data_IF_484808084737
#
_entry.id   IF_484808084737
#
_cell.length_a   1.000
_cell.length_b   1.000
_cell.length_c   1.000
_cell.angle_alpha   90.00
_cell.angle_beta   90.00
_cell.angle_gamma   90.00
#
_symmetry.space_group_name_H-M   'P 1'
#
loop_
_entity.id
_entity.type
_entity.pdbx_description
1 polymer ?
#
# COMPACT_ATOMS: atom_id res chain seq x y z
N UNK A 1 -6.01 26.19 5.76
CA UNK A 1 -4.73 27.12 5.68
C UNK A 1 -4.02 26.99 7.22
N UNK A 2 -4.41 26.79 8.45
CA UNK A 2 -3.47 26.98 9.67
C UNK A 2 -2.65 25.34 9.55
N UNK A 3 -3.60 24.11 9.47
CA UNK A 3 -3.02 22.52 9.61
C UNK A 3 -2.12 22.49 8.87
N UNK A 4 -1.98 23.25 7.54
CA UNK A 4 -0.49 22.96 6.48
C UNK A 4 0.20 24.53 6.72
N UNK A 5 -0.21 25.36 7.72
CA UNK A 5 1.43 26.11 8.27
C UNK A 5 1.80 24.96 9.25
N UNK A 6 1.41 24.61 10.11
CA UNK A 6 1.67 23.16 10.90
C UNK A 6 1.78 21.88 10.34
N UNK A 7 2.03 21.35 9.01
CA UNK A 7 2.38 20.50 8.57
C UNK A 7 4.08 19.98 8.99
N UNK A 8 4.14 18.53 8.73
CA UNK A 8 5.49 18.24 9.24
C UNK A 8 6.92 19.09 8.14
N UNK A 9 7.61 19.96 8.84
CA UNK A 9 8.93 19.83 8.03
C UNK A 9 10.05 19.41 7.78
N UNK A 10 10.45 18.67 7.01
CA UNK A 10 11.76 18.77 6.42
C UNK A 10 12.95 19.86 6.30
N UNK A 11 14.18 20.09 6.82
CA UNK A 11 14.94 21.23 6.17
C UNK A 11 15.42 20.33 5.04
N UNK A 12 15.04 20.33 4.25
CA UNK A 12 15.46 20.11 2.69
C UNK A 12 16.73 21.02 2.24
N UNK A 13 17.62 21.58 3.03
CA UNK A 13 18.88 22.34 2.74
C UNK A 13 20.10 20.93 3.31
N UNK A 14 20.02 20.76 3.65
CA UNK A 14 20.83 19.45 4.49
C UNK A 14 20.59 17.74 4.40
N UNK A 15 19.10 17.55 4.14
CA UNK A 15 18.46 16.46 3.64
C UNK A 15 18.49 16.63 2.21
N UNK A 16 19.55 15.57 1.14
CA UNK A 16 19.53 14.72 0.43
C UNK A 16 18.51 13.67 0.39
N UNK A 17 17.11 13.45 -0.58
CA UNK A 17 16.66 12.57 -1.10
C UNK A 17 17.69 11.28 -1.37
N UNK A 18 17.53 10.50 -1.49
CA UNK A 18 18.30 9.03 -2.27
C UNK A 18 17.37 8.73 -3.51
N UNK A 19 18.04 9.02 -4.85
CA UNK A 19 18.22 8.52 -5.82
C UNK A 19 17.64 7.30 -6.40
N UNK A 20 16.86 6.61 -6.84
CA UNK A 20 16.72 5.23 -6.67
C UNK A 20 17.90 4.83 -8.40
N UNK A 21 18.26 3.55 -7.85
CA UNK A 21 19.26 2.90 -9.04
C UNK A 21 18.05 2.62 -10.40
N UNK A 22 17.10 2.83 -10.62
CA UNK A 22 16.71 2.67 -11.76
C UNK A 22 14.96 4.06 -10.91
N UNK A 23 14.78 4.18 -12.75
CA UNK A 23 13.79 4.71 -13.01
C UNK A 23 12.38 4.30 -14.04
N UNK A 24 11.09 4.24 -13.77
CA UNK A 24 10.02 3.92 -14.71
C UNK A 24 9.96 2.50 -14.17
N UNK A 25 9.09 2.38 -15.16
CA UNK A 25 8.14 0.84 -14.47
C UNK A 25 8.63 -0.81 -14.84
N UNK A 26 8.88 -1.13 -14.21
CA UNK A 26 9.14 -2.98 -14.54
C UNK A 26 7.72 -3.81 -13.86
N UNK A 27 8.27 -4.97 -14.50
CA UNK A 27 6.88 -6.09 -14.53
C UNK A 27 7.40 -7.36 -13.25
N UNK A 28 7.07 -8.09 -12.66
CA UNK A 28 7.68 -9.49 -12.30
C UNK A 28 6.15 -10.76 -12.41
N UNK A 29 6.32 -11.29 -13.52
CA UNK A 29 5.51 -12.32 -13.92
C UNK A 29 5.25 -13.98 -13.22
N UNK A 30 4.67 -14.56 -13.34
CA UNK A 30 4.87 -15.49 -12.52
C UNK A 30 6.17 -15.90 -11.44
N UNK A 31 5.79 -14.99 -10.48
CA UNK A 31 6.68 -14.75 -9.25
C UNK A 31 6.52 -15.68 -8.69
N UNK A 32 7.18 -16.31 -7.69
CA UNK A 32 8.18 -17.61 -7.28
C UNK A 32 6.90 -17.80 -6.07
N UNK A 33 5.84 -18.45 -5.63
CA UNK A 33 4.45 -18.65 -4.93
C UNK A 33 5.52 -18.96 -3.65
N UNK A 34 6.64 -19.72 -3.60
CA UNK A 34 7.16 -20.68 -2.63
C UNK A 34 8.08 -19.08 -1.36
N UNK A 35 9.04 -18.07 -2.68
CA UNK A 35 9.39 -17.46 -2.60
C UNK A 35 8.22 -16.55 -0.87
N UNK A 36 7.30 -16.10 -2.12
CA UNK A 36 6.41 -15.29 -1.27
C UNK A 36 5.86 -15.68 0.11
N UNK A 37 5.19 -17.37 0.23
CA UNK A 37 4.96 -17.26 1.30
C UNK A 37 5.84 -17.43 2.51
N UNK A 38 7.06 -17.22 1.95
CA UNK A 38 8.42 -16.92 3.19
C UNK A 38 8.39 -15.35 4.11
N UNK A 39 7.25 -14.88 3.83
CA UNK A 39 7.13 -13.44 3.90
C UNK A 39 5.83 -13.21 4.65
N UNK A 40 4.90 -14.24 4.52
CA UNK A 40 3.56 -14.41 5.43
C UNK A 40 3.59 -13.81 7.00
N UNK A 41 2.78 -12.68 7.35
CA UNK A 41 2.00 -12.76 8.61
C UNK A 41 1.16 -13.76 8.55
N UNK A 42 1.12 -14.59 9.74
CA UNK A 42 -0.10 -15.71 9.96
C UNK A 42 -1.15 -14.60 11.03
N UNK A 43 -0.86 -13.94 11.66
CA UNK A 43 -1.82 -12.82 12.42
C UNK A 43 -3.17 -12.74 11.97
N UNK A 44 -3.02 -11.95 10.80
CA UNK A 44 -4.25 -11.74 10.02
C UNK A 44 -4.87 -13.00 9.78
N UNK A 45 -3.74 -13.84 9.28
CA UNK A 45 -4.75 -15.20 8.92
C UNK A 45 -5.77 -15.93 10.13
N UNK A 46 -5.34 -15.81 10.96
CA UNK A 46 -5.96 -16.42 12.55
C UNK A 46 -7.41 -15.43 12.80
N UNK A 47 -6.99 -14.02 12.87
CA UNK A 47 -8.07 -13.23 12.70
C UNK A 47 -9.16 -13.36 11.83
N UNK A 48 -8.95 -13.36 10.28
CA UNK A 48 -9.81 -13.68 9.57
C UNK A 48 -10.92 -14.97 9.77
N UNK A 49 -10.47 -15.77 10.57
CA UNK A 49 -10.94 -16.84 11.27
C UNK A 49 -11.21 -17.03 12.57
N UNK A 50 -11.77 -15.40 12.83
CA UNK A 50 -12.37 -15.30 14.32
C UNK A 50 -11.27 -15.58 15.47
N UNK A 51 -9.75 -16.11 15.40
CA UNK A 51 -8.85 -16.76 16.59
C UNK A 51 -8.50 -15.60 16.92
N UNK A 52 -8.41 -15.02 18.06
CA UNK A 52 -8.00 -14.01 18.38
C UNK A 52 -6.43 -14.32 19.20
N UNK A 53 -5.61 -13.66 18.72
CA UNK A 53 -4.08 -13.84 19.45
C UNK A 53 -2.66 -13.48 17.88
N UNK A 54 -1.69 -13.53 18.35
CA UNK A 54 -0.72 -12.80 17.57
C UNK A 54 -0.21 -14.66 17.64
N UNK A 55 0.47 -14.63 16.19
CA UNK A 55 1.45 -15.54 15.49
C UNK A 55 2.68 -15.65 16.28
N UNK A 56 3.74 -16.64 16.48
CA UNK A 56 3.05 -17.84 17.31
C UNK A 56 2.48 -18.51 18.24
N UNK A 57 2.38 -17.63 19.17
CA UNK A 57 1.91 -17.46 20.63
C UNK A 57 0.25 -17.94 20.83
N UNK A 58 -0.50 -17.54 19.91
CA UNK A 58 -1.71 -18.10 19.34
C UNK A 58 -1.71 -19.91 19.42
N UNK A 59 -0.61 -20.25 18.71
CA UNK A 59 -0.80 -21.54 19.16
C UNK A 59 -0.52 -22.73 20.17
N UNK A 60 -0.46 -21.86 21.33
CA UNK A 60 0.05 -22.25 22.56
C UNK A 60 -1.20 -21.83 23.13
N UNK A 61 -2.23 -21.14 22.66
CA UNK A 61 -3.14 -20.52 23.69
C UNK A 61 -4.37 -21.35 24.31
N UNK A 62 -4.71 -21.30 25.80
CA UNK A 62 -5.35 -22.74 26.63
C UNK A 62 -7.13 -22.21 25.79
N UNK A 63 -7.34 -21.11 25.42
CA UNK A 63 -8.75 -21.57 24.73
C UNK A 63 -8.82 -22.14 23.60
N UNK A 64 -7.79 -21.54 22.60
CA UNK A 64 -7.89 -21.34 21.20
C UNK A 64 -6.92 -22.30 20.88
N UNK A 65 -5.63 -22.48 21.42
CA UNK A 65 -4.97 -23.55 20.72
C UNK A 65 -4.95 -24.71 19.61
N UNK A 66 -5.53 -25.34 20.41
CA UNK A 66 -5.95 -26.34 20.04
C UNK A 66 -6.37 -26.20 18.45
N UNK A 67 -7.61 -25.64 18.05
CA UNK A 67 -8.27 -25.22 16.74
C UNK A 67 -6.96 -24.67 15.85
N UNK A 68 -6.60 -23.52 16.50
CA UNK A 68 -5.32 -22.58 15.78
C UNK A 68 -4.37 -23.74 15.52
N UNK A 69 -4.22 -24.50 16.15
CA UNK A 69 -2.67 -25.45 15.29
C UNK A 69 -3.67 -26.36 14.70
N UNK A 70 -4.55 -26.94 14.72
CA UNK A 70 -5.33 -27.67 13.34
C UNK A 70 -5.57 -26.36 12.07
N UNK A 71 -6.10 -25.40 12.33
CA UNK A 71 -6.35 -24.66 11.26
C UNK A 71 -5.09 -24.41 10.52
N UNK A 72 -4.22 -24.09 11.32
CA UNK A 72 -2.38 -24.20 10.55
C UNK A 72 -2.47 -25.34 9.87
N UNK A 73 -2.25 -26.38 10.36
CA UNK A 73 -1.67 -27.59 9.78
C UNK A 73 -2.27 -27.24 8.34
N UNK A 74 -3.51 -27.40 8.04
CA UNK A 74 -4.58 -27.32 7.27
C UNK A 74 -4.14 -26.16 6.52
N UNK A 75 -4.19 -25.02 6.40
CA UNK A 75 -3.15 -24.29 5.66
C UNK A 75 -2.12 -24.28 5.39
N UNK A 76 -1.05 -24.83 5.98
CA UNK A 76 0.44 -25.52 5.64
C UNK A 76 0.36 -26.63 4.39
N UNK A 77 -0.80 -27.21 4.94
CA UNK A 77 -0.74 -28.53 3.83
C UNK A 77 -1.51 -27.74 2.30
N UNK A 78 -2.70 -27.24 2.17
CA UNK A 78 -2.91 -26.20 1.20
C UNK A 78 -1.98 -25.10 0.60
N UNK A 79 -1.03 -24.79 1.47
CA UNK A 79 -0.23 -23.57 1.13
C UNK A 79 0.70 -24.77 0.14
N UNK A 80 1.14 -25.55 0.63
CA UNK A 80 2.42 -26.59 -0.39
C UNK A 80 1.70 -27.39 -1.47
N UNK A 81 0.34 -27.37 -1.29
CA UNK A 81 -0.43 -27.52 -2.63
C UNK A 81 -0.55 -26.95 -3.91
N UNK A 82 -1.13 -25.82 -3.20
CA UNK A 82 -1.20 -24.21 -4.20
C UNK A 82 0.56 -24.00 -5.12
N UNK A 83 1.58 -24.27 -4.11
CA UNK A 83 2.67 -23.68 -4.74
C UNK A 83 3.53 -24.98 -5.65
N UNK A 84 3.06 -26.08 -4.78
CA UNK A 84 3.58 -27.23 -5.90
C UNK A 84 2.45 -27.47 -7.34
N UNK A 85 1.28 -27.52 -7.21
CA UNK A 85 0.51 -27.24 -8.19
C UNK A 85 0.67 -25.98 -8.90
N UNK A 86 1.12 -25.22 -8.53
CA UNK A 86 0.51 -23.70 -9.43
C UNK A 86 -0.77 -23.65 -9.38
N UNK A 87 -1.18 -23.31 -8.53
CA UNK A 87 -3.20 -23.38 -8.39
C UNK A 87 -3.35 -22.04 -8.68
N UNK A 88 -2.05 -20.48 -8.41
CA UNK A 88 -2.40 -19.51 -8.34
C UNK A 88 -1.03 -18.77 -9.20
N UNK A 89 -0.94 -17.96 -9.77
CA UNK A 89 -0.30 -16.88 -10.61
C UNK A 89 -0.28 -15.38 -9.61
N UNK A 90 1.44 -15.14 -9.34
CA UNK A 90 2.05 -14.03 -8.48
C UNK A 90 2.51 -12.96 -9.51
N UNK A 91 1.59 -12.22 -10.18
CA UNK A 91 2.54 -10.91 -10.72
C UNK A 91 2.72 -9.46 -10.04
N UNK A 92 3.75 -8.64 -10.27
CA UNK A 92 3.71 -7.69 -9.64
C UNK A 92 4.37 -6.34 -10.71
N UNK A 93 3.21 -5.21 -10.76
CA UNK A 93 3.99 -3.90 -11.16
C UNK A 93 4.46 -3.28 -10.09
N UNK A 94 6.13 -2.55 -10.44
CA UNK A 94 6.22 -1.60 -9.66
C UNK A 94 6.52 -0.52 -10.73
N UNK A 95 7.11 1.16 -9.88
CA UNK A 95 7.66 2.30 -11.08
C UNK A 95 8.51 2.81 -9.95
N UNK A 96 9.64 3.85 -10.08
CA UNK A 96 10.65 4.37 -9.43
C UNK A 96 10.05 6.04 -10.20
N UNK A 97 10.00 7.12 -9.70
CA UNK A 97 9.60 8.32 -10.68
C UNK A 97 9.97 9.15 -9.99
N UNK A 98 10.84 10.13 -10.62
CA UNK A 98 11.17 11.33 -9.91
C UNK A 98 9.75 12.28 -9.65
N UNK A 99 9.39 12.80 -8.20
CA UNK A 99 8.46 13.35 -7.57
C UNK A 99 8.54 14.56 -6.90
N UNK A 100 8.08 15.81 -7.00
CA UNK A 100 7.97 17.00 -5.92
C UNK A 100 6.67 17.27 -5.33
N UNK A 101 6.42 17.92 -4.23
CA UNK A 101 5.14 18.54 -3.76
C UNK A 101 4.51 19.44 -4.44
N UNK A 102 3.41 19.83 -4.85
CA UNK A 102 2.81 20.81 -5.22
C UNK A 102 3.12 22.29 -4.31
N UNK A 103 3.79 23.20 -4.79
CA UNK A 103 3.24 24.30 -3.69
C UNK A 103 2.56 25.35 -4.20
N UNK A 104 1.52 25.95 -2.77
CA UNK A 104 0.68 26.61 -3.12
C UNK A 104 0.67 28.02 -2.16
N UNK A 105 0.63 29.17 -2.50
CA UNK A 105 0.99 30.65 -2.20
C UNK A 105 2.14 30.48 -0.93
N UNK A 106 3.28 29.72 -1.76
CA UNK A 106 4.74 30.11 -1.62
C UNK A 106 5.10 28.62 -0.43
N UNK A 107 4.58 27.74 -0.03
CA UNK A 107 4.16 26.71 0.96
C UNK A 107 4.31 25.72 -0.13
N UNK A 108 4.92 24.33 0.77
CA UNK A 108 4.46 22.77 0.62
C UNK A 108 2.86 22.76 0.70
N UNK A 109 2.14 22.60 -0.87
CA UNK A 109 0.85 22.16 -0.27
C UNK A 109 0.64 20.70 -0.22
N UNK A 110 -0.16 20.20 -0.52
CA UNK A 110 -0.67 18.79 0.01
C UNK A 110 -0.83 17.93 -1.38
N UNK A 111 -0.23 17.94 -2.04
CA UNK A 111 -0.72 16.98 -3.61
C UNK A 111 0.95 16.62 -4.10
N UNK A 112 1.53 15.44 -4.44
CA UNK A 112 2.69 15.09 -5.27
C UNK A 112 2.76 15.30 -6.54
N UNK A 113 3.23 15.84 -7.10
CA UNK A 113 3.14 15.46 -8.92
C UNK A 113 4.28 14.33 -8.83
N UNK A 114 3.99 13.51 -9.87
CA UNK A 114 4.69 12.75 -10.31
C UNK A 114 4.94 12.88 -11.80
N UNK A 115 6.53 13.15 -12.22
CA UNK A 115 6.82 13.06 -13.65
C UNK A 115 7.30 12.36 -14.72
N UNK A 116 7.19 12.05 -15.66
CA UNK A 116 7.84 11.05 -16.66
C UNK A 116 9.38 10.82 -16.39
N UNK A 117 10.08 11.90 -16.76
CA UNK A 117 11.13 11.89 -16.06
C UNK A 117 12.00 12.97 -15.18
N UNK A 118 13.43 12.50 -15.49
CA UNK A 118 14.45 13.67 -14.58
C UNK A 118 14.03 15.25 -15.22
N UNK A 119 13.63 15.17 -15.93
CA UNK A 119 13.31 16.86 -16.51
C UNK A 119 12.53 17.96 -15.66
N UNK A 120 11.61 17.03 -14.96
CA UNK A 120 10.33 17.17 -14.67
C UNK A 120 9.44 18.72 -14.90
N UNK A 121 9.54 18.21 -16.34
CA UNK A 121 8.48 19.08 -16.95
C UNK A 121 7.55 18.80 -17.67
N UNK A 122 7.15 17.38 -17.51
CA UNK A 122 5.84 16.75 -17.74
C UNK A 122 5.30 15.45 -16.53
N UNK A 123 3.99 16.09 -16.08
CA UNK A 123 3.36 15.57 -15.22
C UNK A 123 2.29 14.00 -15.83
N UNK A 124 3.06 13.18 -15.71
CA UNK A 124 2.66 12.06 -15.46
C UNK A 124 1.37 11.83 -14.64
N UNK A 125 1.72 11.64 -13.84
CA UNK A 125 -0.01 11.80 -12.49
C UNK A 125 0.59 12.96 -11.65
N UNK A 126 -0.79 13.46 -10.84
CA UNK A 126 -0.60 14.65 -9.48
C UNK A 126 -1.42 13.46 -8.60
N UNK A 127 -0.62 12.68 -7.31
CA UNK A 127 -1.19 12.41 -6.18
C UNK A 127 -2.15 13.54 -5.52
N UNK A 128 -3.46 13.08 -4.86
CA UNK A 128 -4.29 14.29 -4.31
C UNK A 128 -3.96 13.63 -2.64
N UNK A 129 -3.45 14.40 -2.05
CA UNK A 129 -3.58 13.80 -0.26
C UNK A 129 -4.62 14.93 0.56
N UNK A 130 -4.79 14.38 1.48
CA UNK A 130 -5.73 14.61 2.84
C UNK A 130 -4.40 15.34 3.85
N UNK A 131 -4.96 16.12 4.38
CA UNK A 131 -4.34 16.90 5.76
C UNK A 131 -5.46 16.47 7.27
N UNK A 132 -4.39 16.42 7.91
CA UNK A 132 -4.89 15.68 9.46
C UNK A 132 -5.71 17.32 9.59
N UNK A 133 -6.55 17.62 9.73
CA UNK A 133 -7.40 19.36 10.06
C UNK A 133 -8.00 19.52 12.07
N UNK A 134 -7.54 18.09 12.86
CA UNK A 134 -7.63 18.33 14.16
C UNK A 134 -6.78 19.41 14.32
N UNK A 135 -6.87 20.01 15.61
CA UNK A 135 -6.13 20.84 16.41
C UNK A 135 -4.89 20.06 17.17
N UNK A 136 -3.67 20.29 17.20
CA UNK A 136 -2.66 19.79 17.72
C UNK A 136 -1.88 20.26 18.15
N UNK A 137 -1.17 19.59 19.57
CA UNK A 137 -0.06 20.37 19.94
C UNK A 137 1.07 20.81 19.36
N UNK A 138 1.58 22.05 19.74
CA UNK A 138 2.69 22.49 18.75
C UNK A 138 3.77 21.74 18.88
N UNK A 139 3.97 20.93 19.16
CA UNK A 139 4.71 19.77 18.92
C UNK A 139 4.75 18.56 18.27
N UNK A 140 2.87 18.32 17.62
CA UNK A 140 3.03 17.67 17.14
C UNK A 140 2.31 17.69 15.60
N UNK A 141 2.97 18.18 14.56
CA UNK A 141 2.50 18.13 13.21
C UNK A 141 0.97 17.89 12.91
N UNK A 142 0.77 19.10 12.15
CA UNK A 142 -0.58 18.27 11.11
C UNK A 142 -0.29 17.48 9.92
N UNK A 143 -0.18 16.38 9.97
CA UNK A 143 0.47 15.29 8.84
C UNK A 143 -0.16 15.36 7.57
N UNK A 144 0.47 15.52 6.44
CA UNK A 144 0.16 15.07 5.25
C UNK A 144 1.15 13.88 4.53
N UNK A 145 0.64 13.25 3.55
CA UNK A 145 1.98 12.39 2.89
C UNK A 145 2.82 12.83 2.19
N UNK A 146 1.80 14.04 1.40
CA UNK A 146 3.16 15.35 1.25
C UNK A 146 4.21 15.82 1.39
N UNK A 147 4.19 16.08 2.76
CA UNK A 147 5.12 16.34 3.76
C UNK A 147 6.29 15.09 3.69
N UNK A 148 6.51 14.18 3.16
CA UNK A 148 7.71 13.66 2.95
C UNK A 148 8.42 13.63 1.49
N UNK A 149 7.80 14.70 0.47
CA UNK A 149 8.29 14.68 -0.89
C UNK A 149 9.14 16.10 -0.59
N UNK A 150 10.08 15.77 -1.09
CA UNK A 150 10.91 17.74 -1.33
C UNK A 150 9.67 18.33 -2.55
N UNK A 151 9.29 20.25 -2.24
CA UNK A 151 8.98 20.62 -2.76
C UNK A 151 10.50 20.82 -4.60
N UNK A 152 9.92 21.41 -5.43
CA UNK A 152 10.18 21.77 -6.67
C UNK A 152 11.77 22.63 -6.05
N UNK A 153 12.94 22.38 -7.04
CA UNK A 153 14.02 22.75 -6.63
C UNK A 153 14.88 21.72 -5.77
N UNK A 154 14.42 20.86 -5.00
CA UNK A 154 15.58 19.56 -4.38
C UNK A 154 14.65 18.73 -5.28
N UNK A 155 15.66 17.29 -5.95
CA UNK A 155 15.17 16.32 -6.56
C UNK A 155 14.82 15.09 -5.41
N UNK A 156 13.70 14.59 -6.04
CA UNK A 156 13.02 13.82 -4.91
C UNK A 156 12.68 12.77 -5.73
N UNK A 157 11.77 11.64 -5.26
CA UNK A 157 11.19 10.31 -5.76
C UNK A 157 10.10 9.72 -4.83
N UNK A 158 9.40 9.06 -6.11
CA UNK A 158 8.56 8.36 -5.63
C UNK A 158 8.29 7.03 -5.47
N UNK A 159 7.78 5.93 -5.32
CA UNK A 159 7.44 4.68 -6.16
C UNK A 159 6.21 4.25 -6.02
N UNK A 160 5.37 3.53 -6.86
CA UNK A 160 3.87 3.18 -7.06
C UNK A 160 4.45 1.57 -7.14
N UNK A 161 3.52 0.50 -6.95
CA UNK A 161 3.53 -0.30 -6.89
C UNK A 161 1.80 -1.29 -6.95
N UNK A 162 1.31 -2.79 -7.79
CA UNK A 162 0.36 -2.94 -7.46
C UNK A 162 1.20 -4.72 -7.82
N UNK A 163 0.72 -5.61 -7.04
CA UNK A 163 0.80 -6.81 -6.49
C UNK A 163 -0.44 -7.82 -6.60
N UNK A 164 -0.56 -8.81 -7.19
CA UNK A 164 -1.07 -10.36 -6.60
C UNK A 164 -0.84 -11.16 -6.74
N UNK A 165 -1.72 -12.41 -5.88
CA UNK A 165 -1.37 -13.75 -5.69
C UNK A 165 -2.43 -14.51 -5.95
N UNK A 166 -3.34 -13.72 -6.62
CA UNK A 166 -4.92 -14.33 -6.96
C UNK A 166 -5.31 -14.77 -8.48
N UNK A 167 -4.14 -14.65 -9.10
CA UNK A 167 -4.81 -14.72 -10.79
C UNK A 167 -4.83 -16.37 -10.97
N UNK A 168 -5.87 -16.59 -11.03
CA UNK A 168 -6.56 -18.23 -11.37
C UNK A 168 -7.65 -18.69 -9.98
N UNK A 169 -7.55 -18.00 -9.12
CA UNK A 169 -8.39 -18.59 -7.81
C UNK A 169 -9.91 -19.01 -8.08
N UNK A 170 -10.68 -17.99 -8.85
CA UNK A 170 -11.79 -18.32 -9.23
C UNK A 170 -12.08 -19.92 -9.69
N UNK A 171 -11.51 -20.22 -10.70
CA UNK A 171 -11.68 -21.44 -10.89
C UNK A 171 -11.31 -22.73 -9.87
N UNK A 172 -10.81 -22.69 -8.92
CA UNK A 172 -10.32 -23.68 -7.54
C UNK A 172 -11.22 -23.10 -6.88
N UNK A 173 -12.05 -21.82 -6.27
CA UNK A 173 -12.95 -21.84 -5.53
C UNK A 173 -14.29 -22.52 -5.77
N UNK A 174 -14.35 -22.06 -7.47
CA UNK A 174 -15.85 -22.75 -7.91
C UNK A 174 -15.45 -24.16 -7.98
N UNK A 175 -14.57 -25.01 -8.09
CA UNK A 175 -14.59 -26.79 -7.78
C UNK A 175 -14.74 -27.15 -6.53
N UNK A 176 -14.39 -26.20 -5.36
CA UNK A 176 -14.49 -26.69 -4.32
C UNK A 176 -15.96 -26.57 -3.76
N UNK A 177 -16.67 -25.24 -4.30
CA UNK A 177 -17.85 -25.28 -4.19
C UNK A 177 -18.68 -26.46 -4.44
N UNK A 178 -18.50 -26.73 -5.79
CA UNK A 178 -19.19 -27.61 -6.65
C UNK A 178 -19.01 -28.99 -5.55
N UNK A 179 -18.08 -28.83 -4.91
CA UNK A 179 -17.90 -30.11 -4.08
C UNK A 179 -18.52 -30.13 -2.97
N UNK A 180 -19.33 -28.63 -2.61
CA UNK A 180 -19.57 -28.40 -0.83
C UNK A 180 -18.53 -28.52 -0.14
N UNK A 181 -17.51 -27.80 -0.49
CA UNK A 181 -16.34 -27.76 0.46
C UNK A 181 -16.06 -26.09 0.26
N UNK A 182 -16.82 -25.49 1.47
CA UNK A 182 -16.70 -24.43 2.25
C UNK A 182 -15.69 -23.90 2.28
N UNK A 183 -15.23 -25.03 3.34
CA UNK A 183 -14.17 -24.76 4.58
C UNK A 183 -12.85 -24.26 3.02
N UNK A 184 -12.54 -25.72 2.45
CA UNK A 184 -11.45 -25.48 1.37
C UNK A 184 -11.32 -24.04 0.69
N UNK A 185 -12.51 -23.62 -0.22
CA UNK A 185 -12.61 -22.58 -0.59
C UNK A 185 -12.48 -21.03 0.40
N UNK A 186 -13.21 -21.23 1.46
CA UNK A 186 -12.29 -20.17 2.53
C UNK A 186 -11.01 -20.29 2.64
N UNK A 187 -10.77 -20.99 2.99
CA UNK A 187 -8.81 -21.53 3.39
C UNK A 187 -8.03 -20.85 2.19
N UNK A 188 -8.66 -21.20 1.05
CA UNK A 188 -7.99 -20.90 -0.42
C UNK A 188 -7.88 -19.05 -0.40
N UNK A 189 -8.76 -18.62 -0.34
CA UNK A 189 -9.06 -17.13 -0.25
C UNK A 189 -8.49 -16.73 0.98
N UNK A 190 -8.85 -17.33 2.13
CA UNK A 190 -7.75 -16.38 3.38
C UNK A 190 -6.19 -16.46 2.30
N UNK A 191 -5.37 -17.85 1.97
CA UNK A 191 -4.54 -18.41 1.67
C UNK A 191 -3.80 -17.23 0.87
N UNK A 192 -4.69 -16.90 0.17
CA UNK A 192 -4.58 -16.36 -1.46
C UNK A 192 -3.66 -14.67 -1.03
N UNK A 193 -5.00 -14.31 -0.52
CA UNK A 193 -4.95 -13.02 0.35
C UNK A 193 -3.90 -12.90 1.47
N UNK A 194 -3.36 -13.84 1.95
CA UNK A 194 -1.95 -14.10 2.72
C UNK A 194 -0.70 -13.84 1.81
N UNK A 195 -0.80 -14.36 0.88
CA UNK A 195 0.39 -14.55 -0.43
C UNK A 195 0.30 -13.15 -1.02
N UNK A 196 -0.92 -12.24 -1.26
CA UNK A 196 -0.78 -11.04 -1.56
C UNK A 196 -0.04 -9.85 -1.07
N UNK A 197 -0.22 -10.22 0.61
CA UNK A 197 0.23 -9.15 1.20
C UNK A 197 1.65 -9.23 1.19
N UNK A 198 1.99 -10.50 1.65
CA UNK A 198 3.38 -10.84 1.63
C UNK A 198 4.46 -10.66 -0.02
N UNK A 199 3.94 -10.67 -0.83
CA UNK A 199 4.36 -9.72 -1.99
C UNK A 199 4.73 -8.96 -1.86
N UNK A 200 3.79 -7.91 -1.46
CA UNK A 200 3.53 -6.89 -1.22
C UNK A 200 5.00 -6.21 -0.12
N UNK A 201 4.97 -6.86 0.91
CA UNK A 201 6.52 -6.68 1.95
C UNK A 201 7.65 -7.45 1.07
N UNK A 202 7.76 -8.55 0.44
CA UNK A 202 8.47 -8.67 -0.37
C UNK A 202 9.13 -8.01 -1.15
N UNK A 203 8.15 -7.79 -2.07
CA UNK A 203 8.29 -6.22 -2.80
C UNK A 203 8.96 -5.03 -2.21
N UNK A 204 8.28 -4.76 -1.21
CA UNK A 204 8.70 -3.43 -0.75
C UNK A 204 10.35 -3.98 0.20
N UNK A 205 10.57 -4.73 0.24
CA UNK A 205 12.30 -5.34 0.88
C UNK A 205 12.99 -4.86 -0.52
N UNK A 206 12.64 -5.51 -1.50
CA UNK A 206 13.45 -5.66 -2.57
C UNK A 206 13.55 -4.15 -3.63
N UNK A 207 12.07 -3.17 -3.17
CA UNK A 207 12.78 -1.79 -3.50
C UNK A 207 13.48 -0.76 -2.63
N UNK A 208 13.47 -1.52 -1.45
CA UNK A 208 14.50 -0.47 -0.46
C UNK A 208 15.69 -0.97 -0.39
N UNK A 209 16.05 -2.54 -0.79
CA UNK A 209 17.74 -3.13 -1.28
C UNK A 209 17.68 -2.99 -2.25
N UNK A 210 17.24 -3.09 -3.67
CA UNK A 210 18.16 -3.31 -5.04
C UNK A 210 17.13 -2.16 -5.59
N UNK A 211 16.00 -1.61 -5.88
CA UNK A 211 15.85 -1.25 -7.23
C UNK A 211 15.93 0.43 -6.84
N UNK A 212 15.00 0.76 -5.34
CA UNK A 212 15.40 2.31 -5.37
C UNK A 212 16.90 1.85 -4.23
N UNK A 213 17.46 0.91 -3.41
CA UNK A 213 19.01 1.10 -2.84
C UNK A 213 19.06 1.78 -1.81
N UNK A 214 18.51 2.52 -1.19
CA UNK A 214 18.77 3.75 -0.25
C UNK A 214 19.01 2.73 1.37
N UNK A 215 18.78 1.24 1.23
CA UNK A 215 18.76 0.36 2.40
C UNK A 215 19.33 -0.50 2.21
N UNK A 216 20.12 -0.63 0.92
CA UNK A 216 20.90 -2.10 0.46
C UNK A 216 21.61 -2.71 1.24
N UNK A 217 22.08 -2.14 2.65
CA UNK A 217 23.03 -3.75 3.46
C UNK A 217 21.77 -3.57 4.52
N UNK A 218 20.47 -3.75 4.58
CA UNK A 218 19.49 -3.91 5.24
C UNK A 218 19.19 -5.71 5.48
N UNK A 219 19.32 -6.31 6.76
CA UNK A 219 19.50 -7.42 7.19
C UNK A 219 18.15 -8.15 8.25
N UNK A 220 17.11 -6.98 7.60
CA UNK A 220 15.57 -7.09 8.61
C UNK A 220 15.48 -8.98 8.86
N UNK A 221 15.24 -9.81 9.63
CA UNK A 221 14.36 -10.61 10.02
C UNK A 221 12.59 -10.46 9.83
N UNK A 222 12.20 -11.34 9.58
CA UNK A 222 10.77 -11.42 8.78
C UNK A 222 9.51 -10.94 10.50
N UNK A 223 9.94 -10.62 11.18
CA UNK A 223 9.48 -9.73 12.53
C UNK A 223 9.86 -8.84 12.94
N UNK A 224 10.96 -8.52 12.26
CA UNK A 224 11.21 -6.96 11.87
C UNK A 224 10.70 -6.33 11.06
N UNK A 225 10.19 -6.85 10.14
CA UNK A 225 9.59 -6.57 8.79
C UNK A 225 7.87 -6.17 8.99
N UNK A 226 7.60 -7.23 9.87
CA UNK A 226 6.37 -7.31 10.32
C UNK A 226 6.13 -6.15 10.99
N UNK A 227 6.94 -5.96 12.15
CA UNK A 227 6.92 -4.44 13.19
C UNK A 227 7.11 -3.54 12.30
N UNK A 228 7.35 -3.20 11.13
CA UNK A 228 7.99 -1.77 10.05
C UNK A 228 9.32 -1.28 11.04
N UNK A 229 9.96 -2.24 10.80
CA UNK A 229 11.68 -1.70 11.59
C UNK A 229 12.28 -1.36 10.21
N UNK A 230 11.92 -1.18 9.72
CA UNK A 230 12.73 -0.58 7.86
C UNK A 230 12.63 0.84 8.08
N UNK A 231 13.56 1.49 7.69
CA UNK A 231 13.18 3.12 6.94
C UNK A 231 12.15 2.82 5.69
N UNK A 232 10.99 3.86 5.68
CA UNK A 232 10.07 4.25 4.90
C UNK A 232 8.64 3.48 4.61
N UNK A 233 7.63 3.83 4.56
CA UNK A 233 6.40 3.65 4.13
C UNK A 233 6.01 2.97 2.74
N UNK A 234 4.94 2.78 2.36
CA UNK A 234 4.25 1.70 1.72
C UNK A 234 2.48 2.08 1.28
N UNK A 235 2.21 3.42 2.03
CA UNK A 235 0.57 3.59 1.95
C UNK A 235 -0.08 3.20 0.79
N UNK A 236 -0.98 2.53 1.14
CA UNK A 236 -2.07 2.22 0.11
C UNK A 236 -3.52 2.76 0.34
N UNK A 237 -3.99 3.51 -1.11
CA UNK A 237 -5.32 4.01 -0.98
C UNK A 237 -6.58 3.39 -0.50
N UNK A 238 -7.39 4.04 0.26
CA UNK A 238 -8.08 3.66 1.24
C UNK A 238 -8.02 2.95 2.66
N UNK A 239 -6.42 2.94 2.91
CA UNK A 239 -5.95 3.29 4.56
C UNK A 239 -5.96 4.55 5.17
N UNK A 240 -6.04 4.70 6.43
CA UNK A 240 -6.06 5.78 7.24
C UNK A 240 -5.72 6.56 7.11
N UNK A 241 -4.58 6.75 6.56
CA UNK A 241 -3.26 7.57 6.29
C UNK A 241 -3.45 8.37 4.35
N UNK A 242 -4.32 7.75 3.67
CA UNK A 242 -4.66 7.90 2.55
C UNK A 242 -6.13 7.11 2.01
N UNK A 243 -7.54 7.69 2.39
CA UNK A 243 -8.50 6.91 2.67
C UNK A 243 -9.25 7.10 1.16
N UNK A 244 -8.73 8.01 0.79
CA UNK A 244 -9.64 8.05 -0.75
C UNK A 244 -9.26 6.82 -2.17
N UNK A 245 -10.45 6.38 -1.72
CA UNK A 245 -10.02 5.35 -2.97
C UNK A 245 -10.28 5.43 -4.87
N UNK A 246 -10.32 6.74 -5.03
CA UNK A 246 -10.07 7.09 -6.32
C UNK A 246 -8.90 7.34 -7.24
N UNK A 247 -7.77 7.65 -6.25
CA UNK A 247 -6.22 7.38 -6.53
C UNK A 247 -5.65 6.78 -6.86
N UNK A 248 -6.52 4.92 -6.69
CA UNK A 248 -5.98 4.04 -7.36
C UNK A 248 -5.77 4.02 -8.72
N UNK A 249 -6.82 4.06 -9.93
CA UNK A 249 -6.94 4.62 -11.17
C UNK A 249 -5.65 5.11 -11.56
N UNK A 250 -5.14 6.74 -11.34
CA UNK A 250 -4.14 7.05 -11.68
C UNK A 250 -3.22 6.10 -11.16
N UNK A 251 -3.19 5.71 -10.41
CA UNK A 251 -1.99 4.92 -10.00
C UNK A 251 -1.36 3.86 -11.19
N UNK A 252 -2.94 2.93 -11.08
CA UNK A 252 -3.27 1.63 -11.78
C UNK A 252 -2.68 2.27 -13.70
N UNK A 253 -3.32 3.44 -14.02
CA UNK A 253 -2.86 3.89 -15.28
C UNK A 253 -1.47 4.61 -15.58
N UNK A 254 -0.53 5.03 -14.55
CA UNK A 254 0.89 5.23 -14.18
C UNK A 254 1.66 4.17 -13.90
N UNK A 255 1.02 3.14 -13.87
CA UNK A 255 1.90 1.60 -13.96
C UNK A 255 1.52 0.48 -15.25
N UNK A 256 0.16 0.50 -15.59
CA UNK A 256 -0.41 -0.03 -16.14
C UNK A 256 -0.67 -1.30 -15.89
N UNK A 257 -1.11 -1.51 -14.93
CA UNK A 257 -1.26 -2.24 -13.98
C UNK A 257 -1.96 -3.72 -14.54
N UNK A 258 -3.30 -3.33 -15.26
CA UNK A 258 -3.90 -4.05 -16.05
C UNK A 258 -3.44 -4.97 -16.99
N UNK A 259 -2.35 -4.74 -17.62
CA UNK A 259 -1.57 -5.55 -18.69
C UNK A 259 -0.22 -5.97 -18.11
N UNK A 260 0.67 -5.31 -17.06
CA UNK A 260 1.92 -5.67 -16.96
C UNK A 260 1.41 -6.27 -15.30
N UNK A 261 0.16 -6.43 -14.83
CA UNK A 261 -0.26 -7.17 -12.96
C UNK A 261 -1.05 -8.28 -13.54
N UNK A 262 -1.65 -7.92 -14.50
CA UNK A 262 -3.40 -8.49 -14.54
C UNK A 262 -4.22 -8.07 -13.59
N UNK A 263 -4.26 -6.87 -13.08
CA UNK A 263 -4.77 -6.06 -12.08
C UNK A 263 -5.69 -5.00 -12.50
N UNK A 264 -7.39 -5.38 -12.71
CA UNK A 264 -8.43 -4.02 -12.58
C UNK A 264 -8.82 -3.51 -11.24
N UNK A 265 -9.32 -2.72 -11.76
CA UNK A 265 -10.37 -1.66 -10.59
C UNK A 265 -11.80 -2.21 -10.90
N UNK A 266 -12.83 -1.90 -9.90
CA UNK A 266 -14.09 -2.28 -9.70
C UNK A 266 -14.36 -0.46 -10.56
N UNK A 267 -15.92 -0.46 -10.37
CA UNK A 267 -16.47 1.18 -10.50
C UNK A 267 -16.00 1.49 -8.99
N UNK A 268 -16.54 0.95 -8.21
CA UNK A 268 -15.84 1.56 -6.59
C UNK A 268 -14.32 1.38 -6.87
N UNK A 269 -13.29 0.83 -7.32
CA UNK A 269 -12.19 0.86 -7.09
C UNK A 269 -11.61 0.04 -6.37
N UNK A 270 -12.49 -1.19 -5.79
CA UNK A 270 -11.84 -2.41 -5.74
C UNK A 270 -10.72 -3.14 -6.56
N UNK A 271 -9.97 -4.08 -6.63
CA UNK A 271 -8.94 -4.51 -6.90
C UNK A 271 -9.80 -6.11 -7.31
N UNK A 272 -9.32 -6.33 -8.30
CA UNK A 272 -9.45 -7.77 -9.35
C UNK A 272 -8.31 -8.31 -9.66
N UNK A 273 -7.56 -9.22 -9.33
CA UNK A 273 -8.05 -10.37 -8.27
C UNK A 273 -8.45 -10.03 -7.14
N UNK A 274 -9.35 -9.94 -5.97
CA UNK A 274 -9.36 -9.68 -4.86
C UNK A 274 -8.09 -9.97 -3.48
N UNK A 275 -7.68 -11.03 -4.07
CA UNK A 275 -6.06 -11.16 -3.28
C UNK A 275 -5.03 -10.11 -4.00
N UNK A 276 -5.13 -8.95 -3.54
CA UNK A 276 -4.13 -7.93 -4.47
C UNK A 276 -3.83 -6.36 -3.82
N UNK A 277 -2.79 -6.11 -3.18
CA UNK A 277 -2.13 -4.66 -2.59
C UNK A 277 -1.86 -4.21 -3.52
N UNK A 278 -2.24 -2.46 -3.53
CA UNK A 278 -1.50 -1.61 -4.67
C UNK A 278 -0.88 0.05 -3.53
N UNK A 279 -0.41 0.61 -3.77
CA UNK A 279 0.08 1.66 -3.29
C UNK A 279 1.50 2.72 -3.78
N UNK A 280 2.13 3.66 -2.56
CA UNK A 280 3.16 4.11 -3.30
C UNK A 280 3.96 3.68 -2.06
N UNK A 281 5.22 4.39 -2.32
CA UNK A 281 6.38 4.24 -1.69
C UNK A 281 6.92 5.58 -1.29
N UNK A 282 7.41 5.63 -0.01
CA UNK A 282 8.16 6.78 0.36
C UNK A 282 9.15 6.89 1.43
N UNK A 283 10.39 6.96 1.01
CA UNK A 283 11.89 6.83 1.47
C UNK A 283 12.27 7.55 2.30
N UNK A 284 11.52 8.69 2.39
CA UNK A 284 12.06 9.89 3.80
C UNK A 284 12.12 9.04 5.06
N UNK A 285 13.25 9.37 5.85
CA UNK A 285 13.45 8.58 7.36
C UNK A 285 12.10 8.95 8.27
N UNK A 286 11.75 10.13 7.80
CA UNK A 286 10.80 10.04 9.15
C UNK A 286 8.93 10.12 8.87
N UNK A 287 9.39 9.27 7.75
CA UNK A 287 8.03 9.22 6.98
C UNK A 287 7.25 7.79 8.04
N UNK A 288 5.67 8.02 8.28
CA UNK A 288 5.27 6.95 9.48
C UNK A 288 4.09 7.08 8.75
N UNK A 289 3.07 6.11 9.06
CA UNK A 289 1.67 6.40 8.54
C UNK A 289 1.05 6.79 10.03
N UNK A 290 -0.04 7.14 9.67
CA UNK A 290 -1.09 8.03 10.51
C UNK A 290 -2.44 8.22 10.06
N UNK A 291 -3.64 8.35 10.98
CA UNK A 291 -4.78 8.28 10.24
C UNK A 291 -4.98 10.14 10.19
N UNK A 292 -5.52 10.24 9.01
CA UNK A 292 -6.62 11.19 8.42
C UNK A 292 -7.00 12.17 9.45
N UNK A 293 -7.86 11.51 10.07
CA UNK A 293 -9.00 11.85 11.26
C UNK A 293 -10.48 12.59 10.67
N UNK A 294 -10.89 13.15 10.83
CA UNK A 294 -11.74 13.86 10.77
C UNK A 294 -11.45 15.29 9.80
N UNK A 295 -12.05 15.82 8.46
CA UNK A 295 -11.70 17.27 8.23
C UNK A 295 -13.00 17.74 7.92
N UNK A 296 -12.81 19.11 7.43
CA UNK A 296 -13.83 20.31 7.45
C UNK A 296 -14.18 20.61 5.98
N UNK A 297 -14.92 21.27 5.63
CA UNK A 297 -16.05 21.12 4.54
C UNK A 297 -14.69 22.22 4.03
N UNK A 298 -13.62 23.16 3.94
CA UNK A 298 -13.02 23.84 3.39
C UNK A 298 -11.98 22.88 2.51
N UNK A 299 -11.64 21.77 3.56
CA UNK A 299 -10.33 20.61 2.90
C UNK A 299 -11.12 20.11 1.98
N UNK A 300 -12.61 19.55 2.42
CA UNK A 300 -13.32 19.25 1.08
C UNK A 300 -13.42 19.49 -0.30
N UNK A 301 -14.08 21.03 0.21
CA UNK A 301 -13.71 21.68 -1.13
C UNK A 301 -12.67 22.19 -2.02
N UNK A 302 -11.33 22.24 -1.59
CA UNK A 302 -10.08 22.36 -1.72
C UNK A 302 -9.78 21.00 -2.50
N UNK A 303 -9.84 20.13 -1.72
CA UNK A 303 -10.03 18.36 -2.67
C UNK A 303 -10.80 18.34 -3.75
N UNK A 304 -11.52 18.76 -3.68
CA UNK A 304 -13.26 18.45 -4.94
C UNK A 304 -12.18 19.67 -6.44
N UNK A 305 -11.94 21.01 -5.55
CA UNK A 305 -11.50 21.58 -6.93
C UNK A 305 -10.28 20.97 -7.63
N UNK A 306 -8.97 20.36 -6.49
CA UNK A 306 -7.77 20.14 -7.13
C UNK A 306 -8.09 18.58 -7.94
N UNK A 307 -9.15 17.95 -7.55
CA UNK A 307 -9.33 16.46 -8.33
C UNK A 307 -10.73 16.87 -9.73
N UNK A 308 -10.77 18.35 -9.63
CA UNK A 308 -12.01 18.58 -10.90
C UNK A 308 -13.63 18.27 -10.38
N UNK A 309 -13.70 17.51 -9.42
CA UNK A 309 -15.04 17.37 -8.85
C UNK A 309 -15.57 18.03 -8.14
N UNK A 310 -17.22 18.15 -8.27
CA UNK A 310 -18.37 18.87 -7.53
C UNK A 310 -18.12 18.37 -6.19
N UNK A 311 -18.65 19.47 -4.87
CA UNK A 311 -18.72 19.03 -3.53
C UNK A 311 -19.37 17.84 -2.99
N UNK A 312 -20.43 17.35 -3.64
CA UNK A 312 -21.56 16.94 -3.56
C UNK A 312 -21.09 15.06 -3.91
N UNK A 313 -19.69 14.74 -5.15
CA UNK A 313 -18.73 13.88 -5.37
C UNK A 313 -17.71 13.81 -4.36
N UNK A 314 -17.03 14.89 -4.05
CA UNK A 314 -15.98 14.45 -2.71
C UNK A 314 -16.54 14.04 -1.51
N UNK A 315 -17.81 14.30 -0.94
CA UNK A 315 -18.31 14.39 0.02
C UNK A 315 -18.77 13.23 -0.15
N UNK A 316 -19.43 12.35 -1.52
CA UNK A 316 -19.67 10.58 -1.36
C UNK A 316 -18.61 9.51 -1.19
N UNK A 317 -17.02 10.12 -1.75
CA UNK A 317 -15.82 9.85 -1.74
C UNK A 317 -14.95 9.80 -0.14
N UNK A 318 -15.34 10.70 0.56
CA UNK A 318 -14.71 11.53 1.54
C UNK A 318 -15.58 10.98 2.98
N UNK A 319 -17.01 10.70 2.41
CA UNK A 319 -17.61 10.07 3.73
C UNK A 319 -17.17 10.03 4.75
N UNK A 320 -16.04 8.86 5.05
CA UNK A 320 -15.77 8.56 6.06
C UNK A 320 -15.06 9.24 7.29
N UNK A 321 -14.49 10.21 6.13
CA UNK A 321 -13.41 11.31 7.25
C UNK A 321 -14.15 12.89 7.26
N UNK A 322 -15.60 12.86 7.10
CA UNK A 322 -16.09 14.02 7.16
C UNK A 322 -16.43 14.41 8.19
N UNK A 323 -15.94 15.54 9.06
CA UNK A 323 -16.28 15.97 10.22
C UNK A 323 -17.87 16.80 10.62
N UNK A 324 -18.68 17.04 9.60
CA UNK A 324 -19.55 17.45 9.64
C UNK A 324 -20.95 16.60 8.30
#
# INVERSE_FOLDING_TARGET
AAARAHGFKTNWGIYTPPKPNFLGVRELRDYSLAEIAGFIDWSPFFQAWELAGRYPKILQDEVVGVEATKLFADAQAMLKEIVQGKWLTANAVFGLFPANTVTVDGIPGDDIEIYTDETRNNVAMTWHNLRQQSKKPDNIPNFCLADYIAPKGVADYIGGFAVTAGIGIDARVAEFEKQNDDYSAILLKSLADRLAEAFAELLHLRVRREFWGYAADETLDNDAMINEKYRGIRPAPGYPACPEHSEKAPLFALLDAPNKAGITLTDSYAMLPTAAVSGFYFSHPDAKYFATGKIDRDQVASYAERKGWDIEKAERWLAPVLSY
#
